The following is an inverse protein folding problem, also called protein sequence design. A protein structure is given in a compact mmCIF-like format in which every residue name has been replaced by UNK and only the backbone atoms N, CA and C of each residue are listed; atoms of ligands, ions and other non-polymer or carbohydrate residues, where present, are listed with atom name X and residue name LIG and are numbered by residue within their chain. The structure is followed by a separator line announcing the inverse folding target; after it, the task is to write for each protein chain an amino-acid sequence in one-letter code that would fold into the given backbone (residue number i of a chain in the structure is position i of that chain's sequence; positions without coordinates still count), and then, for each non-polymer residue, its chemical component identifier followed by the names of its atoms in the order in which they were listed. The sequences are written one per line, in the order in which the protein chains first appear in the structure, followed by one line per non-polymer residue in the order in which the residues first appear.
data_IF_401069595578
#
_entry.id   IF_401069595578
#
_cell.length_a   1.000
_cell.length_b   1.000
_cell.length_c   1.000
_cell.angle_alpha   90.00
_cell.angle_beta   90.00
_cell.angle_gamma   90.00
#
_symmetry.space_group_name_H-M   'P 1'
#
loop_
_entity.id
_entity.type
_entity.pdbx_description
1 polymer ?
#
# COMPACT_ATOMS: atom_id res chain seq x y z
N UNK A 1 46.72 -21.93 -12.91
CA UNK A 1 46.04 -21.51 -11.72
C UNK A 1 44.38 -22.42 -11.28
N UNK A 2 44.87 -23.68 -11.51
CA UNK A 2 43.48 -24.80 -10.73
C UNK A 2 43.56 -25.39 -9.74
N UNK A 3 43.48 -24.83 -8.32
CA UNK A 3 43.79 -25.47 -7.38
C UNK A 3 43.00 -24.73 -5.95
N UNK A 4 42.43 -23.78 -5.93
CA UNK A 4 42.37 -22.57 -4.74
C UNK A 4 40.89 -22.78 -4.40
N UNK A 5 39.70 -23.32 -4.86
CA UNK A 5 38.34 -23.44 -5.02
C UNK A 5 37.64 -24.07 -4.81
N UNK A 6 38.48 -25.73 -4.17
CA UNK A 6 37.00 -26.81 -3.72
C UNK A 6 37.09 -26.92 -1.90
N UNK A 7 37.41 -26.31 -1.20
CA UNK A 7 37.29 -26.68 0.00
C UNK A 7 36.42 -26.47 1.28
N UNK A 8 35.14 -25.18 0.71
CA UNK A 8 34.66 -24.40 1.45
C UNK A 8 33.53 -24.68 1.81
N UNK A 9 32.84 -26.06 1.09
CA UNK A 9 31.65 -26.90 1.17
C UNK A 9 31.21 -27.94 2.17
N UNK A 10 32.48 -27.93 3.44
CA UNK A 10 32.22 -29.01 4.24
C UNK A 10 32.07 -28.46 5.80
N UNK A 11 31.20 -27.29 6.02
CA UNK A 11 30.72 -27.30 6.91
C UNK A 11 29.61 -27.76 7.06
N UNK A 12 29.01 -28.27 8.16
CA UNK A 12 27.57 -28.55 8.55
C UNK A 12 26.75 -27.48 8.80
N UNK A 13 25.99 -27.33 8.32
CA UNK A 13 24.74 -26.18 8.32
C UNK A 13 24.46 -26.57 9.87
N UNK A 14 24.46 -25.67 11.13
CA UNK A 14 24.23 -25.62 12.46
C UNK A 14 22.86 -26.08 11.90
N UNK A 15 21.66 -27.04 12.48
CA UNK A 15 20.39 -26.45 12.15
C UNK A 15 19.99 -26.15 13.25
N UNK A 16 19.57 -25.21 13.29
CA UNK A 16 19.04 -24.62 14.45
C UNK A 16 17.43 -24.93 14.72
N UNK A 17 17.61 -26.05 15.76
CA UNK A 17 16.66 -26.64 16.09
C UNK A 17 15.90 -25.71 17.33
N UNK A 18 15.05 -24.87 16.42
CA UNK A 18 13.79 -24.03 17.40
C UNK A 18 12.48 -25.12 18.19
N UNK A 19 13.72 -25.01 19.73
CA UNK A 19 12.31 -25.59 20.80
C UNK A 19 11.43 -25.34 20.68
N UNK A 20 10.24 -25.44 19.69
CA UNK A 20 8.88 -25.10 20.26
C UNK A 20 8.24 -26.71 19.64
N UNK A 21 8.11 -27.32 20.98
CA UNK A 21 6.67 -28.24 21.67
C UNK A 21 7.35 -29.16 22.56
N UNK A 22 6.29 -29.02 23.86
CA UNK A 22 6.24 -29.42 24.83
C UNK A 22 5.81 -30.95 24.56
N UNK A 23 6.72 -32.29 24.45
CA UNK A 23 6.43 -33.74 25.21
C UNK A 23 7.31 -34.24 26.01
N UNK A 24 7.32 -34.20 27.57
CA UNK A 24 7.72 -34.93 27.91
C UNK A 24 7.87 -36.47 28.02
N UNK A 25 8.79 -37.08 27.61
CA UNK A 25 8.85 -38.28 27.49
C UNK A 25 10.28 -38.79 28.62
N UNK A 26 10.06 -39.93 29.38
CA UNK A 26 11.03 -40.51 30.72
C UNK A 26 12.48 -41.07 30.04
N UNK A 27 13.46 -40.36 30.49
CA UNK A 27 15.00 -40.45 30.30
C UNK A 27 15.17 -41.72 30.84
N UNK A 28 15.64 -42.51 29.77
CA UNK A 28 16.77 -43.84 30.36
C UNK A 28 18.25 -43.30 30.51
N UNK A 29 18.43 -43.65 31.82
CA UNK A 29 19.53 -43.26 32.46
C UNK A 29 20.56 -44.54 32.04
N UNK A 30 21.45 -44.34 31.30
CA UNK A 30 23.15 -44.72 31.23
C UNK A 30 23.87 -43.98 31.75
N UNK A 31 24.58 -44.39 33.26
CA UNK A 31 25.59 -43.36 33.87
C UNK A 31 26.77 -43.77 32.64
N UNK A 32 27.46 -42.94 32.57
CA UNK A 32 28.80 -42.71 32.43
C UNK A 32 28.99 -41.27 32.87
N UNK A 33 30.63 -41.07 33.66
CA UNK A 33 30.98 -40.02 34.96
C UNK A 33 31.39 -39.26 33.85
N UNK A 34 31.39 -37.85 34.33
CA UNK A 34 31.90 -37.05 34.06
C UNK A 34 32.24 -35.87 35.01
N UNK A 35 32.82 -35.83 36.44
CA UNK A 35 33.28 -34.77 37.33
C UNK A 35 33.58 -33.44 36.16
N UNK A 36 32.77 -32.74 35.72
CA UNK A 36 33.31 -31.23 35.29
C UNK A 36 32.79 -30.60 36.57
N UNK A 37 33.73 -29.71 37.12
CA UNK A 37 33.49 -28.65 37.89
C UNK A 37 32.62 -27.73 36.88
N UNK A 38 31.14 -27.73 36.76
CA UNK A 38 30.38 -26.46 36.47
C UNK A 38 30.86 -25.40 37.53
N UNK A 39 31.17 -24.43 36.35
CA UNK A 39 30.91 -23.13 37.35
C UNK A 39 28.91 -23.03 36.76
N UNK A 40 28.41 -23.09 37.68
CA UNK A 40 27.23 -22.87 37.65
C UNK A 40 27.34 -20.90 37.45
N UNK A 41 27.39 -21.40 36.56
CA UNK A 41 26.76 -19.97 35.72
C UNK A 41 25.37 -19.62 35.69
N UNK A 42 25.64 -18.88 37.25
CA UNK A 42 24.37 -18.36 37.62
C UNK A 42 23.82 -17.64 36.27
N UNK A 43 23.24 -18.03 35.04
CA UNK A 43 21.99 -17.20 34.69
C UNK A 43 21.07 -16.57 35.60
N UNK A 44 21.37 -15.78 35.92
CA UNK A 44 20.26 -15.09 36.58
C UNK A 44 19.42 -14.92 35.39
N UNK A 45 18.24 -15.15 36.17
CA UNK A 45 17.00 -15.14 35.25
C UNK A 45 16.92 -13.81 35.03
N UNK A 46 16.35 -13.34 33.76
CA UNK A 46 16.52 -11.71 33.75
C UNK A 46 15.12 -11.60 33.79
N UNK A 47 15.87 -10.12 34.92
CA UNK A 47 14.53 -9.57 36.16
C UNK A 47 13.32 -9.57 34.86
N UNK A 48 12.46 -10.38 35.62
CA UNK A 48 10.92 -10.12 35.13
C UNK A 48 10.24 -8.55 34.44
N UNK A 49 10.73 -7.87 35.77
CA UNK A 49 10.36 -6.26 35.21
C UNK A 49 10.88 -5.89 34.06
N UNK A 50 12.84 -6.42 33.66
CA UNK A 50 13.12 -5.63 33.11
C UNK A 50 12.43 -6.41 31.16
N UNK A 51 11.83 -7.85 31.47
CA UNK A 51 11.47 -8.47 30.31
C UNK A 51 9.85 -7.80 29.94
N UNK A 52 9.27 -7.38 31.08
CA UNK A 52 8.02 -6.87 30.78
C UNK A 52 8.21 -5.17 30.20
N UNK A 53 9.32 -4.88 30.79
CA UNK A 53 9.57 -3.39 29.91
C UNK A 53 10.01 -3.58 28.74
N UNK A 54 10.67 -4.08 28.91
CA UNK A 54 11.51 -4.91 27.11
C UNK A 54 9.99 -4.77 26.20
N UNK A 55 9.06 -6.25 26.34
CA UNK A 55 7.91 -6.23 25.63
C UNK A 55 7.24 -4.69 25.24
N UNK A 56 6.86 -4.32 26.38
CA UNK A 56 6.10 -3.18 26.32
C UNK A 56 7.07 -1.96 25.28
N UNK A 57 7.99 -1.52 25.67
CA UNK A 57 9.05 -0.89 24.52
C UNK A 57 8.79 -1.66 22.86
N UNK A 58 9.05 -2.93 22.49
CA UNK A 58 8.73 -3.59 21.48
C UNK A 58 7.34 -3.13 20.98
N UNK A 59 6.37 -3.63 21.90
CA UNK A 59 4.87 -2.43 21.50
C UNK A 59 4.44 -1.63 20.81
N UNK A 60 5.26 -0.48 21.69
CA UNK A 60 5.42 0.91 21.49
C UNK A 60 5.72 1.28 19.92
N UNK A 61 7.06 0.69 19.45
CA UNK A 61 7.67 0.94 18.51
C UNK A 61 6.76 0.31 17.28
N UNK A 62 6.36 -0.86 17.54
CA UNK A 62 5.55 -1.71 16.47
C UNK A 62 4.35 -0.48 16.09
N UNK A 63 3.62 -0.01 17.44
CA UNK A 63 2.42 0.93 16.87
C UNK A 63 2.93 1.98 16.06
N UNK A 64 4.06 2.55 16.36
CA UNK A 64 4.13 3.51 15.35
C UNK A 64 4.48 3.30 14.33
N UNK A 65 5.00 1.92 14.14
CA UNK A 65 5.94 1.99 12.74
C UNK A 65 4.22 1.07 11.75
N UNK A 66 3.10 0.68 12.60
CA UNK A 66 2.12 0.56 11.64
C UNK A 66 1.29 1.91 11.55
N UNK A 67 0.88 3.17 12.78
CA UNK A 67 1.37 4.07 12.43
C UNK A 67 1.02 5.12 11.25
N UNK A 68 2.85 4.68 11.41
CA UNK A 68 3.39 5.22 10.03
C UNK A 68 3.27 4.53 8.85
N UNK A 69 3.08 3.42 8.61
CA UNK A 69 3.10 2.39 7.42
C UNK A 69 1.19 2.89 7.40
N UNK A 70 0.20 3.14 8.17
CA UNK A 70 -1.02 3.32 7.54
C UNK A 70 -1.18 4.56 7.14
N UNK A 71 -0.54 5.62 7.35
CA UNK A 71 -0.44 6.67 7.13
C UNK A 71 -0.01 6.50 5.27
N UNK A 72 1.49 6.16 5.42
CA UNK A 72 2.09 5.97 3.64
C UNK A 72 1.01 4.95 3.20
N UNK A 73 0.09 4.33 3.31
CA UNK A 73 -0.52 3.53 2.67
C UNK A 73 -1.67 3.82 1.96
N UNK A 74 -2.23 4.96 3.81
CA UNK A 74 -3.47 6.21 2.67
C UNK A 74 -2.54 6.82 1.46
N UNK A 75 -1.77 7.55 1.62
CA UNK A 75 -1.25 8.40 0.71
C UNK A 75 -0.99 7.40 -0.63
N UNK A 76 -0.56 6.40 -0.79
CA UNK A 76 -0.58 5.56 -1.69
C UNK A 76 -1.97 5.22 -2.59
N UNK A 77 -3.26 4.86 -1.44
CA UNK A 77 -4.52 4.72 -1.70
C UNK A 77 -4.88 5.97 -2.48
N UNK A 78 -4.38 7.19 -2.02
CA UNK A 78 -5.02 8.34 -2.36
C UNK A 78 -5.48 8.41 -3.86
N UNK A 79 -3.24 8.54 -4.28
CA UNK A 79 -3.07 8.14 -5.46
C UNK A 79 -3.67 7.74 -6.62
N UNK A 80 -3.68 6.29 -5.82
CA UNK A 80 -4.59 5.19 -7.00
C UNK A 80 -5.80 5.65 -7.25
N UNK A 81 -6.56 6.16 -6.29
CA UNK A 81 -8.14 6.62 -6.33
C UNK A 81 -8.12 7.85 -7.39
N UNK A 82 -7.43 8.42 -7.15
CA UNK A 82 -7.02 10.08 -8.00
C UNK A 82 -6.88 9.45 -9.74
N UNK A 83 -6.41 8.33 -9.58
CA UNK A 83 -5.87 7.91 -11.47
C UNK A 83 -6.98 7.30 -12.05
N UNK A 84 -7.67 6.28 -10.87
CA UNK A 84 -8.88 5.39 -11.14
C UNK A 84 -9.53 6.06 -11.92
N UNK A 85 -10.49 7.47 -10.91
CA UNK A 85 -11.06 8.42 -11.16
C UNK A 85 -10.86 9.30 -12.74
N UNK A 86 -9.20 9.67 -13.16
CA UNK A 86 -9.10 10.27 -14.02
C UNK A 86 -9.52 9.27 -15.32
N UNK A 87 -8.77 8.29 -15.40
CA UNK A 87 -8.98 7.29 -16.61
C UNK A 87 -10.53 6.41 -16.15
N UNK A 88 -11.26 6.55 -15.55
CA UNK A 88 -12.20 6.45 -15.90
C UNK A 88 -12.58 4.43 -15.06
N UNK A 89 -11.37 4.09 -14.25
CA UNK A 89 -11.61 2.59 -14.18
C UNK A 89 -12.13 2.29 -12.90
N UNK A 90 -12.79 1.18 -12.44
CA UNK A 90 -13.30 0.27 -11.15
C UNK A 90 -13.06 0.61 -9.91
N UNK A 91 -13.67 1.50 -9.14
CA UNK A 91 -12.72 1.32 -7.69
C UNK A 91 -12.37 0.46 -7.40
N UNK A 92 -11.31 0.46 -6.88
CA UNK A 92 -10.94 -0.26 -5.61
C UNK A 92 -11.28 -0.45 -3.90
N UNK A 93 -11.78 -1.54 -3.56
CA UNK A 93 -12.35 -1.73 -2.48
C UNK A 93 -11.26 -1.75 -1.02
N UNK A 94 -9.75 -2.27 -1.42
CA UNK A 94 -9.11 -2.14 -0.52
C UNK A 94 -8.48 -0.50 -0.50
N UNK A 95 -8.63 -0.12 -1.09
CA UNK A 95 -7.90 1.62 -1.36
C UNK A 95 -8.92 2.53 -0.45
N UNK A 96 -10.66 2.32 -0.55
CA UNK A 96 -11.50 2.89 -0.14
C UNK A 96 -11.44 2.45 1.35
N UNK A 97 -10.83 1.00 1.68
CA UNK A 97 -10.57 0.94 3.19
C UNK A 97 -9.62 1.73 3.66
N UNK A 98 -8.59 1.50 3.18
CA UNK A 98 -7.40 2.23 3.22
C UNK A 98 -7.30 3.73 3.85
N UNK A 99 -8.31 4.61 2.89
CA UNK A 99 -8.36 5.63 2.74
C UNK A 99 -9.64 5.84 4.31
N UNK A 100 -10.42 5.06 4.17
CA UNK A 100 -11.43 5.07 5.37
C UNK A 100 -10.32 4.84 7.26
N UNK A 101 -9.75 4.11 6.99
CA UNK A 101 -8.75 3.44 7.84
C UNK A 101 -8.21 4.78 8.42
N UNK A 102 -7.79 5.93 7.58
CA UNK A 102 -7.02 6.94 7.91
C UNK A 102 -7.91 7.75 8.44
N UNK A 103 -9.08 8.35 8.53
CA UNK A 103 -10.50 8.50 8.96
C UNK A 103 -10.38 10.16 8.45
N UNK A 104 -9.00 10.83 8.09
CA UNK A 104 -8.92 12.70 7.58
C UNK A 104 -8.74 12.34 6.23
N UNK A 105 -8.97 13.39 5.69
CA UNK A 105 -8.37 13.63 4.36
C UNK A 105 -6.78 13.56 4.48
N UNK A 106 -6.54 12.84 3.47
CA UNK A 106 -5.03 12.19 3.26
C UNK A 106 -4.43 13.25 2.81
N UNK A 107 -3.01 13.84 2.98
CA UNK A 107 -2.59 14.95 3.13
C UNK A 107 -1.16 14.50 1.97
N UNK A 108 -1.10 14.60 0.69
CA UNK A 108 -0.41 13.70 -0.09
C UNK A 108 0.88 14.71 -0.11
N UNK A 109 2.21 14.19 -0.17
CA UNK A 109 3.53 14.94 -0.28
C UNK A 109 4.01 15.93 -1.24
N UNK A 110 4.38 17.25 -1.32
CA UNK A 110 3.96 18.20 -1.75
C UNK A 110 4.04 18.07 -3.86
N UNK A 111 5.51 17.05 -3.76
CA UNK A 111 5.50 16.60 -4.86
C UNK A 111 4.26 15.73 -5.48
N UNK A 112 3.95 15.03 -4.94
CA UNK A 112 2.93 14.00 -4.67
C UNK A 112 1.48 14.69 -5.43
N UNK A 113 1.21 15.95 -4.74
CA UNK A 113 0.21 16.48 -4.40
C UNK A 113 0.64 17.41 -5.89
N UNK A 114 1.21 18.33 -6.79
CA UNK A 114 1.30 18.48 -7.93
C UNK A 114 0.76 17.35 -8.93
N UNK A 115 0.77 16.49 -8.63
CA UNK A 115 0.10 15.26 -9.83
C UNK A 115 -0.92 15.19 -9.72
N UNK A 116 -1.76 15.32 -8.88
CA UNK A 116 -3.09 15.26 -8.50
C UNK A 116 -4.12 16.61 -8.38
N UNK A 117 -3.82 16.94 -8.12
CA UNK A 117 -3.86 18.59 -7.81
C UNK A 117 -4.60 19.14 -9.36
N UNK A 118 -5.55 19.84 -9.09
CA UNK A 118 -6.25 20.57 -10.27
C UNK A 118 -5.02 21.77 -11.33
N UNK A 119 -5.14 20.89 -12.51
CA UNK A 119 -4.12 21.15 -13.39
C UNK A 119 -4.55 23.21 -13.48
N UNK A 120 -3.50 23.59 -13.41
CA UNK A 120 -3.46 25.61 -13.07
C UNK A 120 -4.44 25.79 -14.36
N UNK A 121 -5.58 26.57 -14.03
CA UNK A 121 -6.37 26.56 -16.05
C UNK A 121 -5.19 26.87 -16.89
N UNK A 122 -5.15 26.15 -17.68
CA UNK A 122 -4.73 26.81 -18.97
C UNK A 122 -5.77 27.91 -18.96
N UNK A 123 -4.96 29.22 -19.30
CA UNK A 123 -5.89 30.29 -20.24
C UNK A 123 -6.39 30.12 -21.33
N UNK A 124 -7.28 29.46 -21.70
CA UNK A 124 -7.98 28.80 -22.64
C UNK A 124 -8.47 30.39 -23.22
N UNK A 125 -7.26 30.78 -23.99
CA UNK A 125 -7.82 31.58 -24.90
C UNK A 125 -8.90 31.09 -25.95
N UNK A 126 -9.32 30.01 -26.49
CA UNK A 126 -10.22 29.36 -26.69
C UNK A 126 -11.52 30.11 -26.63
N UNK A 127 -12.07 30.52 -25.69
CA UNK A 127 -13.16 31.78 -25.72
C UNK A 127 -12.86 32.82 -26.26
N UNK A 128 -11.91 33.63 -26.46
CA UNK A 128 -11.72 34.98 -27.12
C UNK A 128 -12.06 34.65 -29.11
N UNK A 129 -11.97 33.44 -29.75
CA UNK A 129 -12.68 33.25 -30.86
C UNK A 129 -13.92 33.74 -31.06
N UNK A 130 -14.71 33.39 -29.51
CA UNK A 130 -15.91 33.35 -30.34
C UNK A 130 -16.81 34.68 -29.65
N UNK A 131 -16.04 35.49 -28.58
CA UNK A 131 -15.88 36.77 -28.19
C UNK A 131 -16.23 37.55 -29.58
N UNK A 132 -14.84 37.34 -30.39
CA UNK A 132 -14.85 38.39 -31.88
C UNK A 132 -15.98 37.85 -32.64
N UNK A 133 -16.91 37.35 -32.68
CA UNK A 133 -17.89 37.11 -33.22
C UNK A 133 -19.10 37.46 -32.65
N UNK A 134 -19.27 38.05 -31.70
CA UNK A 134 -20.21 38.33 -30.74
C UNK A 134 -20.74 40.12 -31.50
N UNK A 135 -19.65 40.52 -32.37
CA UNK A 135 -19.79 41.75 -33.03
C UNK A 135 -20.60 41.91 -34.22
N UNK A 136 -20.10 40.26 -34.94
CA UNK A 136 -21.03 39.95 -36.33
C UNK A 136 -22.06 39.72 -36.72
N UNK A 137 -23.28 39.80 -35.64
CA UNK A 137 -24.91 39.80 -35.89
C UNK A 137 -25.78 38.85 -35.32
N UNK A 138 -26.29 39.79 -34.37
CA UNK A 138 -27.88 39.02 -34.22
C UNK A 138 -28.40 39.14 -35.33
N UNK A 139 -28.44 38.76 -36.55
CA UNK A 139 -29.24 39.49 -37.71
C UNK A 139 -28.78 38.23 -38.81
N UNK A 140 -29.93 37.79 -38.91
CA UNK A 140 -30.21 36.39 -39.89
C UNK A 140 -30.34 34.83 -39.39
N UNK A 141 -31.22 34.84 -38.63
CA UNK A 141 -31.70 33.50 -38.20
C UNK A 141 -33.70 33.60 -37.93
N UNK A 142 -34.24 34.43 -38.38
CA UNK A 142 -35.71 34.75 -38.92
C UNK A 142 -36.25 33.91 -39.60
N UNK A 143 -36.11 32.27 -38.76
CA UNK A 143 -36.73 31.45 -40.26
C UNK A 143 -37.34 30.02 -39.43
N UNK A 144 -38.88 30.25 -39.38
CA UNK A 144 -39.90 29.43 -38.67
C UNK A 144 -39.16 28.07 -38.75
N UNK A 145 -39.54 27.26 -37.51
CA UNK A 145 -39.89 25.72 -37.27
C UNK A 145 -41.23 25.48 -38.07
N UNK A 146 -41.11 24.88 -39.26
CA UNK A 146 -42.12 23.90 -39.87
C UNK A 146 -42.36 22.73 -39.15
N UNK A 147 -43.32 22.04 -38.34
CA UNK A 147 -43.46 20.96 -37.75
C UNK A 147 -42.98 19.95 -38.81
N UNK A 148 -42.33 18.31 -38.09
CA UNK A 148 -43.04 17.22 -38.17
C UNK A 148 -43.01 16.40 -39.90
N UNK A 149 -42.67 14.90 -39.75
CA UNK A 149 -42.73 13.96 -38.58
C UNK A 149 -41.20 12.77 -39.37
N UNK A 150 -41.23 12.12 -38.38
CA UNK A 150 -40.97 10.53 -38.31
C UNK A 150 -39.34 9.97 -39.10
N UNK A 151 -38.84 9.15 -37.90
CA UNK A 151 -39.01 7.94 -37.93
C UNK A 151 -38.37 7.28 -36.52
N UNK A 152 -38.68 6.42 -36.36
CA UNK A 152 -38.09 4.98 -35.77
C UNK A 152 -36.81 4.04 -35.44
N UNK A 153 -35.64 4.77 -34.74
CA UNK A 153 -34.72 3.71 -34.96
C UNK A 153 -34.03 3.30 -33.66
N UNK A 154 -34.92 1.74 -33.31
CA UNK A 154 -34.54 0.78 -32.56
C UNK A 154 -32.84 1.02 -32.38
N UNK A 155 -32.22 1.05 -31.09
CA UNK A 155 -30.81 0.73 -30.03
C UNK A 155 -30.83 0.18 -29.52
N UNK A 156 -30.79 -1.17 -29.72
CA UNK A 156 -30.28 -2.10 -28.88
C UNK A 156 -28.56 -2.49 -28.92
N UNK A 157 -28.23 -2.31 -27.23
CA UNK A 157 -26.90 -2.21 -27.16
C UNK A 157 -25.98 -2.86 -27.58
N UNK A 158 -25.05 -2.91 -28.43
CA UNK A 158 -24.03 -3.46 -28.75
C UNK A 158 -23.30 -4.52 -27.82
N UNK A 159 -23.34 -5.69 -27.96
CA UNK A 159 -22.25 -6.56 -27.15
C UNK A 159 -21.45 -6.49 -27.65
N UNK A 160 -20.04 -6.48 -26.92
CA UNK A 160 -18.50 -7.14 -27.41
C UNK A 160 -18.59 -8.06 -27.28
N UNK A 161 -17.41 -8.69 -28.29
CA UNK A 161 -17.25 -10.61 -28.59
C UNK A 161 -15.85 -10.99 -27.37
#
# INVERSE_FOLDING_TARGET
MESAVKNSLLAPIKTLKFCVSGEKQPSGWTKHGSKRHGSKGKTCAPDPRLLRSYQADLERERKLREAMNAQKNAERAAMRAHFRRKYQLTKNAKDAEQLRAAGRKVCLPRDLAKMVGPEAPAKDDSFGLIDAFQSLGAGIFTRKQSKTPTSRADTEPCRVM
#
